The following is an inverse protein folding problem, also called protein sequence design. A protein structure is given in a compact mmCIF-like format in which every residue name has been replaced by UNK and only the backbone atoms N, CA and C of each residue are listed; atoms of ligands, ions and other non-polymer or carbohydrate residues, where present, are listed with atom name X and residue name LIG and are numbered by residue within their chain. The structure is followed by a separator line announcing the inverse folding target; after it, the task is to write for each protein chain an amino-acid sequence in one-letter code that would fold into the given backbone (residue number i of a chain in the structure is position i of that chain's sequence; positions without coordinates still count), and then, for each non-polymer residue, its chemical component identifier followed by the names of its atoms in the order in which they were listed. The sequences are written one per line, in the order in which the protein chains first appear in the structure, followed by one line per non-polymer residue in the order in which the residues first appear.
data_IF_690993767143
#
_entry.id   IF_690993767143
#
_cell.length_a   1.000
_cell.length_b   1.000
_cell.length_c   1.000
_cell.angle_alpha   90.00
_cell.angle_beta   90.00
_cell.angle_gamma   90.00
#
_symmetry.space_group_name_H-M   'P 1'
#
loop_
_entity.id
_entity.type
_entity.pdbx_description
1 polymer ?
#
# COMPACT_ATOMS: atom_id res chain seq x y z
N UNK A 1 -55.41 32.83 -33.32
CA UNK A 1 -53.97 33.40 -33.94
C UNK A 1 -52.99 32.71 -33.26
N UNK A 2 -53.09 32.99 -32.47
CA UNK A 2 -51.37 32.81 -31.77
C UNK A 2 -51.13 31.32 -31.14
N UNK A 3 -51.59 30.19 -31.43
CA UNK A 3 -51.73 28.98 -31.34
C UNK A 3 -50.87 28.44 -32.74
N UNK A 4 -51.15 28.74 -33.75
CA UNK A 4 -50.26 28.40 -35.31
C UNK A 4 -49.56 28.90 -35.66
N UNK A 5 -48.78 30.71 -35.06
CA UNK A 5 -47.77 31.14 -34.90
C UNK A 5 -46.56 30.51 -34.11
N UNK A 6 -47.15 30.03 -32.91
CA UNK A 6 -46.32 29.24 -31.81
C UNK A 6 -45.57 27.76 -32.43
N UNK A 7 -46.51 27.65 -32.86
CA UNK A 7 -46.01 26.17 -33.70
C UNK A 7 -44.95 26.28 -34.94
N UNK A 8 -45.54 27.30 -35.48
CA UNK A 8 -44.47 27.77 -36.51
C UNK A 8 -42.79 27.71 -36.26
N UNK A 9 -42.82 28.96 -34.84
CA UNK A 9 -41.92 29.30 -34.01
C UNK A 9 -41.33 28.13 -33.63
N UNK A 10 -41.98 27.09 -33.56
CA UNK A 10 -41.41 25.67 -32.63
C UNK A 10 -40.65 24.71 -33.86
N UNK A 11 -41.60 24.63 -35.07
CA UNK A 11 -41.15 24.01 -36.37
C UNK A 11 -39.58 24.61 -37.05
N UNK A 12 -39.80 25.73 -36.84
CA UNK A 12 -38.10 26.60 -37.46
C UNK A 12 -37.39 26.64 -36.09
N UNK A 13 -37.32 26.54 -35.22
CA UNK A 13 -36.68 25.93 -33.99
C UNK A 13 -35.86 25.08 -34.05
N UNK A 14 -36.61 23.83 -34.27
CA UNK A 14 -36.48 22.68 -34.27
C UNK A 14 -35.70 21.95 -35.53
N UNK A 15 -35.79 22.75 -36.84
CA UNK A 15 -35.45 22.67 -38.12
C UNK A 15 -33.77 23.16 -37.58
N UNK A 16 -34.08 24.72 -37.10
CA UNK A 16 -32.49 25.03 -37.22
C UNK A 16 -31.57 24.42 -36.04
N UNK A 17 -31.98 24.17 -34.86
CA UNK A 17 -31.01 23.38 -33.59
C UNK A 17 -31.65 21.97 -33.56
N UNK A 18 -32.05 21.19 -34.00
CA UNK A 18 -33.04 20.27 -33.52
C UNK A 18 -31.31 18.95 -33.77
N UNK A 19 -30.64 19.35 -35.11
CA UNK A 19 -29.72 18.56 -34.83
C UNK A 19 -28.54 18.59 -33.95
N UNK A 20 -28.28 19.97 -33.53
CA UNK A 20 -27.64 19.86 -32.39
C UNK A 20 -27.92 19.39 -31.00
N UNK A 21 -29.45 19.75 -30.67
CA UNK A 21 -30.28 19.24 -29.53
C UNK A 21 -30.22 17.63 -29.72
N UNK A 22 -29.99 16.99 -30.67
CA UNK A 22 -30.15 15.28 -30.80
C UNK A 22 -28.66 15.20 -30.71
N UNK A 23 -27.39 15.25 -30.82
CA UNK A 23 -26.63 15.37 -31.32
C UNK A 23 -26.23 15.52 -29.69
N UNK A 24 -26.47 16.30 -28.79
CA UNK A 24 -26.04 16.69 -27.69
C UNK A 24 -26.73 15.68 -26.66
N UNK A 25 -27.91 15.57 -26.70
CA UNK A 25 -28.87 14.87 -25.98
C UNK A 25 -28.22 12.98 -26.10
N UNK A 26 -27.62 12.67 -27.43
CA UNK A 26 -26.56 11.19 -27.68
C UNK A 26 -25.44 11.11 -26.94
N UNK A 27 -24.75 12.51 -26.91
CA UNK A 27 -23.58 12.64 -26.42
C UNK A 27 -23.73 12.32 -24.53
N UNK A 28 -24.57 13.14 -24.51
CA UNK A 28 -25.13 13.20 -22.90
C UNK A 28 -25.47 11.73 -21.91
N UNK A 29 -26.59 11.05 -23.51
CA UNK A 29 -26.54 10.12 -22.80
C UNK A 29 -25.36 8.63 -22.75
N UNK A 30 -24.64 8.83 -23.93
CA UNK A 30 -22.93 8.03 -24.05
C UNK A 30 -22.41 8.07 -22.91
N UNK A 31 -22.22 9.51 -22.39
CA UNK A 31 -21.42 9.93 -21.05
C UNK A 31 -21.70 9.21 -19.94
N UNK A 32 -23.54 9.96 -19.64
CA UNK A 32 -23.77 9.16 -18.66
C UNK A 32 -23.78 7.90 -18.31
N UNK A 33 -23.74 6.84 -19.36
CA UNK A 33 -24.40 5.35 -19.46
C UNK A 33 -22.71 5.01 -19.20
N UNK A 34 -21.87 5.72 -20.06
CA UNK A 34 -20.56 5.47 -19.74
C UNK A 34 -19.62 5.51 -18.26
N UNK A 35 -20.32 6.09 -17.82
CA UNK A 35 -19.85 6.95 -16.44
C UNK A 35 -20.60 5.94 -15.32
N UNK A 36 -21.54 5.57 -15.72
CA UNK A 36 -22.48 4.20 -14.54
C UNK A 36 -22.02 3.12 -14.69
N UNK A 37 -21.60 2.35 -15.89
CA UNK A 37 -21.19 1.46 -16.65
C UNK A 37 -19.62 1.27 -15.66
N UNK A 38 -18.95 2.23 -15.84
CA UNK A 38 -17.46 2.25 -15.12
C UNK A 38 -17.79 2.57 -13.64
N UNK A 39 -17.96 3.01 -13.18
CA UNK A 39 -18.62 3.65 -11.53
C UNK A 39 -19.30 2.05 -11.30
N UNK A 40 -19.97 1.24 -10.93
CA UNK A 40 -20.89 0.05 -11.27
C UNK A 40 -19.57 -1.18 -11.40
N UNK A 41 -18.61 -1.10 -11.91
CA UNK A 41 -17.65 -2.49 -12.52
C UNK A 41 -16.37 -2.09 -11.20
N UNK A 42 -16.10 -0.37 -10.76
CA UNK A 42 -15.53 -0.09 -10.01
C UNK A 42 -16.03 -0.58 -8.89
N UNK A 43 -16.59 -0.44 -8.35
CA UNK A 43 -17.66 -0.78 -6.94
C UNK A 43 -17.57 -2.43 -6.90
N UNK A 44 -18.41 -3.01 -8.16
CA UNK A 44 -18.40 -4.76 -7.81
C UNK A 44 -16.63 -4.72 -7.83
N UNK A 45 -15.71 -4.43 -8.19
CA UNK A 45 -14.16 -5.20 -8.06
C UNK A 45 -13.96 -4.77 -6.74
N UNK A 46 -14.31 -3.44 -5.97
CA UNK A 46 -13.83 -3.08 -4.35
C UNK A 46 -14.89 -4.21 -3.92
N UNK A 47 -16.11 -4.74 -3.97
CA UNK A 47 -16.82 -5.85 -2.85
C UNK A 47 -16.24 -6.44 -3.50
N UNK A 48 -15.79 -7.24 -4.49
CA UNK A 48 -15.00 -9.19 -4.50
C UNK A 48 -13.84 -8.71 -3.52
N UNK A 49 -13.13 -7.63 -3.96
CA UNK A 49 -11.52 -7.45 -3.86
C UNK A 49 -11.62 -7.47 -1.93
N UNK A 50 -12.76 -6.47 -1.39
CA UNK A 50 -12.86 -6.56 0.14
C UNK A 50 -13.09 -7.95 0.71
N UNK A 51 -14.20 -8.61 -0.32
CA UNK A 51 -14.55 -9.88 0.33
C UNK A 51 -13.80 -10.91 0.21
N UNK A 52 -12.19 -10.98 -0.68
CA UNK A 52 -12.00 -11.91 -0.52
C UNK A 52 -10.14 -11.23 0.87
N UNK A 53 -10.40 -10.12 0.59
CA UNK A 53 -9.70 -9.71 2.37
C UNK A 53 -10.22 -10.22 3.23
N UNK A 54 -11.58 -9.88 3.55
CA UNK A 54 -12.14 -10.90 5.06
C UNK A 54 -12.11 -12.34 5.01
N UNK A 55 -12.34 -12.90 3.79
CA UNK A 55 -11.94 -14.49 3.99
C UNK A 55 -11.02 -15.02 4.08
N UNK A 56 -9.62 -14.08 3.56
CA UNK A 56 -8.27 -14.88 3.43
C UNK A 56 -8.02 -14.21 4.63
N UNK A 57 -7.99 -13.44 5.20
CA UNK A 57 -7.29 -12.66 6.30
C UNK A 57 -8.14 -14.08 7.85
N UNK A 58 -8.93 -14.19 7.22
CA UNK A 58 -9.95 -15.23 8.80
C UNK A 58 -8.78 -16.47 8.20
N UNK A 59 -8.65 -17.64 7.37
CA UNK A 59 -8.35 -18.00 6.89
C UNK A 59 -7.09 -18.45 7.11
N UNK A 60 -5.90 -17.28 7.15
CA UNK A 60 -4.43 -17.15 7.42
C UNK A 60 -4.43 -17.36 8.84
N UNK A 61 -5.10 -16.48 9.54
CA UNK A 61 -5.51 -16.28 10.89
C UNK A 61 -5.53 -18.39 11.80
N UNK A 62 -6.80 -18.94 10.93
CA UNK A 62 -7.06 -20.25 11.23
C UNK A 62 -5.72 -21.64 10.81
N UNK A 63 -4.40 -21.09 10.14
CA UNK A 63 -3.20 -21.28 9.72
C UNK A 63 -3.37 -22.36 8.21
N UNK A 64 -4.38 -22.34 7.89
CA UNK A 64 -4.91 -23.03 6.24
C UNK A 64 -3.87 -23.20 5.59
N UNK A 65 -2.84 -23.91 5.18
CA UNK A 65 -2.41 -23.59 3.92
C UNK A 65 -2.90 -23.14 2.52
N UNK A 66 -3.77 -23.43 2.46
CA UNK A 66 -4.65 -23.34 1.31
C UNK A 66 -4.44 -21.87 0.98
N UNK A 67 -4.83 -21.18 2.14
CA UNK A 67 -4.81 -19.77 1.94
C UNK A 67 -3.57 -18.67 2.00
N UNK A 68 -3.00 -19.60 1.96
CA UNK A 68 -1.89 -19.16 1.64
C UNK A 68 -1.07 -18.47 0.20
N UNK A 69 -1.71 -20.32 -0.76
CA UNK A 69 -1.61 -19.83 -1.83
C UNK A 69 -2.20 -18.92 -2.63
N UNK A 70 -3.84 -18.86 -1.77
CA UNK A 70 -4.79 -18.16 -2.75
C UNK A 70 -4.35 -16.40 -2.10
N UNK A 71 -4.11 -16.18 -1.13
CA UNK A 71 -3.01 -15.03 -0.94
C UNK A 71 -1.90 -14.66 -1.95
N UNK A 72 -1.48 -15.18 -1.83
CA UNK A 72 -0.12 -15.56 -2.98
C UNK A 72 -0.40 -14.76 -4.17
N UNK A 73 -1.44 -15.21 -4.81
CA UNK A 73 -2.18 -15.50 -6.06
C UNK A 73 -3.03 -13.75 -6.17
N UNK A 74 -4.11 -13.84 -5.11
CA UNK A 74 -4.60 -12.48 -4.89
C UNK A 74 -3.80 -11.32 -4.87
N UNK A 75 -2.30 -10.87 -4.45
CA UNK A 75 -1.56 -10.51 -4.22
C UNK A 75 -0.77 -10.01 -5.41
N UNK A 76 -0.49 -11.13 -5.99
CA UNK A 76 0.21 -11.34 -7.77
C UNK A 76 -1.05 -10.48 -8.56
N UNK A 77 -2.00 -10.76 -8.80
CA UNK A 77 -2.96 -10.56 -9.85
C UNK A 77 -3.71 -9.26 -9.52
N UNK A 78 -3.49 -9.01 -8.34
CA UNK A 78 -4.17 -7.15 -7.88
C UNK A 78 -2.75 -6.29 -6.98
N UNK A 79 -1.99 -6.03 -7.45
CA UNK A 79 -0.74 -5.39 -6.66
C UNK A 79 -1.22 -3.71 -6.03
N UNK A 80 -1.91 -3.02 -7.05
CA UNK A 80 -2.36 -1.86 -6.76
C UNK A 80 -3.19 -1.47 -5.69
N UNK A 81 -4.07 -2.97 -5.71
CA UNK A 81 -5.35 -3.03 -4.70
C UNK A 81 -4.60 -2.70 -3.40
N UNK A 82 -5.76 -1.95 -2.13
CA UNK A 82 -5.21 -1.52 -1.08
C UNK A 82 -5.76 -3.06 -0.11
N UNK A 83 -7.03 -3.65 -0.56
CA UNK A 83 -7.23 -5.30 0.04
C UNK A 83 -6.15 -5.81 0.05
N UNK A 84 -5.26 -6.42 -1.60
CA UNK A 84 -4.24 -7.12 -1.75
C UNK A 84 -3.47 -6.55 -1.15
N UNK A 85 -3.14 -5.26 -0.73
CA UNK A 85 -1.68 -4.91 0.09
C UNK A 85 -2.27 -5.36 1.53
N UNK A 86 -3.45 -5.27 2.16
CA UNK A 86 -3.63 -5.48 3.17
C UNK A 86 -3.71 -7.07 3.56
N UNK A 87 -3.50 -7.68 2.46
CA UNK A 87 -3.00 -9.07 2.41
C UNK A 87 -2.03 -9.66 2.67
N UNK A 88 -1.00 -8.98 1.80
CA UNK A 88 0.06 -9.06 1.58
C UNK A 88 0.72 -8.52 3.17
N UNK A 89 0.22 -7.67 3.95
CA UNK A 89 0.81 -7.85 5.08
C UNK A 89 0.67 -8.80 6.10
N UNK A 90 -0.61 -9.11 5.90
CA UNK A 90 -1.27 -10.14 6.79
C UNK A 90 -0.48 -11.75 6.63
N UNK A 91 -0.49 -11.63 4.87
CA UNK A 91 0.54 -13.58 4.76
C UNK A 91 1.71 -12.93 5.17
N UNK A 92 2.51 -12.02 4.66
CA UNK A 92 4.54 -11.56 5.31
C UNK A 92 3.95 -11.99 7.10
N UNK A 93 3.25 -11.29 7.97
CA UNK A 93 2.93 -11.94 9.54
C UNK A 93 3.17 -12.91 9.47
N UNK A 94 2.11 -13.84 8.86
CA UNK A 94 1.82 -15.43 8.75
C UNK A 94 2.81 -16.19 8.98
N UNK A 95 4.10 -16.00 7.43
CA UNK A 95 5.21 -16.05 7.02
C UNK A 95 6.28 -16.48 8.10
N UNK A 96 6.06 -15.19 8.69
CA UNK A 96 7.53 -14.74 9.80
C UNK A 96 7.28 -15.69 11.19
N UNK A 97 5.75 -15.70 11.60
CA UNK A 97 5.58 -16.83 12.79
C UNK A 97 5.76 -18.35 12.30
N UNK A 98 5.48 -18.48 11.12
CA UNK A 98 5.86 -20.13 11.01
C UNK A 98 7.28 -20.25 10.22
N UNK A 99 8.24 -19.03 10.17
CA UNK A 99 9.38 -18.69 10.19
C UNK A 99 10.03 -18.91 8.19
N UNK A 100 9.20 -18.64 7.51
CA UNK A 100 8.69 -18.64 5.98
C UNK A 100 8.96 -17.25 5.86
N UNK A 101 10.66 -16.93 5.82
CA UNK A 101 11.02 -15.32 5.84
C UNK A 101 11.03 -15.22 3.88
N UNK A 102 11.07 -16.48 2.89
CA UNK A 102 10.82 -16.10 1.65
C UNK A 102 10.08 -15.40 1.50
N UNK A 103 8.63 -16.47 2.00
CA UNK A 103 7.18 -15.96 1.76
C UNK A 103 6.90 -14.36 2.32
N UNK A 104 7.47 -13.92 3.48
CA UNK A 104 7.51 -12.77 4.50
C UNK A 104 8.06 -11.64 3.06
N UNK A 105 9.48 -12.30 2.59
CA UNK A 105 9.76 -10.51 1.73
C UNK A 105 9.29 -10.87 0.62
N UNK A 106 8.61 -11.72 -0.37
CA UNK A 106 7.93 -11.25 -1.47
C UNK A 106 6.46 -10.97 -1.01
N UNK A 107 6.15 -10.68 -0.04
CA UNK A 107 4.45 -10.38 0.36
C UNK A 107 5.11 -9.05 0.62
N UNK A 108 6.00 -8.45 1.27
CA UNK A 108 6.67 -6.99 1.41
C UNK A 108 6.40 -6.60 0.75
N UNK A 109 8.13 -7.15 -0.10
CA UNK A 109 8.28 -6.52 -1.16
C UNK A 109 7.14 -6.14 -2.63
N UNK A 110 6.06 -7.00 -2.58
CA UNK A 110 5.32 -6.28 -3.29
C UNK A 110 4.18 -4.79 -3.06
N UNK A 111 4.15 -4.89 -2.00
CA UNK A 111 3.50 -3.51 -1.32
C UNK A 111 4.52 -2.72 -1.13
N UNK A 112 6.09 -2.74 -1.01
CA UNK A 112 6.79 -1.86 -1.09
C UNK A 112 6.84 -1.33 -2.80
N UNK A 113 6.99 -2.25 -3.26
CA UNK A 113 6.92 -1.80 -4.92
C UNK A 113 5.15 -1.09 -5.79
N UNK A 114 4.81 -1.62 -4.54
CA UNK A 114 3.19 -1.20 -5.73
C UNK A 114 2.38 -0.14 -5.01
N UNK A 115 2.56 0.05 -3.77
CA UNK A 115 1.96 0.97 -3.10
C UNK A 115 1.69 2.02 -3.32
N UNK A 116 0.64 3.12 -3.18
CA UNK A 116 0.71 4.48 -4.00
C UNK A 116 0.10 5.30 -2.69
N UNK A 117 0.30 4.70 -1.60
CA UNK A 117 0.07 5.75 -0.21
C UNK A 117 1.17 5.38 0.52
N UNK A 118 2.08 6.40 0.42
CA UNK A 118 3.65 6.64 1.30
C UNK A 118 4.25 5.93 2.94
N UNK A 119 2.74 6.05 3.40
CA UNK A 119 2.60 5.21 5.03
C UNK A 119 2.54 3.72 4.40
N UNK A 120 1.50 3.25 3.99
CA UNK A 120 1.52 1.98 3.41
C UNK A 120 3.12 1.13 2.83
N UNK A 121 3.61 1.85 2.20
CA UNK A 121 5.24 1.90 1.38
C UNK A 121 5.88 1.71 2.33
N UNK A 122 6.37 2.75 3.39
CA UNK A 122 6.99 3.15 4.50
C UNK A 122 7.27 1.79 5.78
N UNK A 123 5.88 1.64 5.76
CA UNK A 123 5.51 0.30 6.93
C UNK A 123 6.05 -1.11 6.28
N UNK A 124 5.84 -1.48 5.15
CA UNK A 124 6.08 -2.69 4.60
C UNK A 124 7.50 -2.54 4.53
N UNK A 125 8.32 -1.24 3.93
CA UNK A 125 9.70 -1.25 4.11
C UNK A 125 10.40 -1.19 5.40
N UNK A 126 9.71 -0.94 6.51
CA UNK A 126 10.69 -1.21 7.85
C UNK A 126 10.20 -2.26 8.21
N UNK A 127 9.14 -3.22 8.15
CA UNK A 127 8.85 -4.51 8.25
C UNK A 127 9.76 -5.40 7.17
N UNK A 128 10.42 -5.01 5.89
CA UNK A 128 11.16 -5.85 4.97
C UNK A 128 12.66 -5.68 5.33
N UNK A 129 12.81 -4.96 5.92
CA UNK A 129 14.14 -4.46 6.22
C UNK A 129 14.01 -5.35 7.94
N UNK A 130 13.24 -5.38 8.44
CA UNK A 130 13.17 -6.67 9.50
C UNK A 130 13.80 -8.01 9.10
N UNK A 131 12.84 -8.37 8.23
CA UNK A 131 12.85 -9.75 7.48
C UNK A 131 14.23 -9.86 6.92
N UNK A 132 14.39 -8.93 6.90
CA UNK A 132 16.19 -8.98 5.58
C UNK A 132 17.28 -9.13 6.98
N UNK A 133 17.05 -8.66 8.03
CA UNK A 133 17.99 -8.69 8.99
C UNK A 133 18.00 -10.10 9.31
N UNK A 134 16.87 -10.70 9.88
CA UNK A 134 16.44 -11.98 10.39
C UNK A 134 17.29 -12.98 9.02
N UNK A 135 17.72 -12.56 7.91
CA UNK A 135 17.95 -13.65 6.96
C UNK A 135 19.58 -13.17 6.76
N UNK A 136 20.06 -12.21 7.72
CA UNK A 136 21.37 -12.27 7.50
C UNK A 136 21.57 -11.05 6.04
N UNK A 137 20.16 -10.55 5.36
CA UNK A 137 20.86 -10.07 4.38
C UNK A 137 20.85 -8.17 4.64
N UNK A 138 22.11 -7.62 5.44
CA UNK A 138 22.44 -6.33 5.66
C UNK A 138 22.37 -5.67 5.57
N UNK A 139 22.74 -5.55 4.07
CA UNK A 139 23.42 -4.80 3.13
C UNK A 139 22.17 -4.18 2.36
N UNK A 140 20.96 -5.20 1.87
CA UNK A 140 19.76 -5.03 1.52
C UNK A 140 18.63 -4.27 2.39
N UNK A 141 18.70 -4.75 3.84
CA UNK A 141 18.20 -3.71 4.78
C UNK A 141 18.75 -2.40 4.86
N UNK A 142 20.01 -2.14 4.94
CA UNK A 142 20.52 -1.16 5.07
C UNK A 142 20.26 -0.24 3.90
N UNK A 143 20.25 -0.52 2.60
CA UNK A 143 19.33 -0.01 1.57
C UNK A 143 18.05 0.14 1.49
N UNK A 144 17.48 -0.18 2.09
CA UNK A 144 16.51 -0.15 2.06
C UNK A 144 15.65 1.37 3.07
N UNK A 145 16.30 0.69 4.31
CA UNK A 145 15.76 2.29 5.32
C UNK A 145 16.67 3.15 5.24
N UNK A 146 17.63 3.49 4.55
CA UNK A 146 18.24 4.65 4.02
C UNK A 146 17.61 5.31 2.97
N UNK A 147 16.34 4.64 2.47
CA UNK A 147 15.51 5.80 1.44
C UNK A 147 14.27 6.62 2.19
N UNK A 148 14.63 7.76 1.76
CA UNK A 148 13.50 9.05 1.75
C UNK A 148 12.13 7.76 2.54
N UNK A 149 12.03 8.05 3.76
CA UNK A 149 10.70 7.63 4.56
C UNK A 149 9.70 9.13 4.95
N UNK A 150 8.88 8.90 5.18
CA UNK A 150 7.16 9.76 5.59
C UNK A 150 8.27 10.15 7.50
N UNK A 151 7.84 11.14 7.89
CA UNK A 151 8.78 11.47 9.45
C UNK A 151 8.26 10.59 10.16
N UNK A 152 6.87 10.36 10.44
CA UNK A 152 6.08 9.34 11.29
C UNK A 152 7.21 8.01 11.34
N UNK A 153 7.87 7.59 10.66
CA UNK A 153 8.67 6.72 10.18
C UNK A 153 10.04 6.94 10.55
N UNK A 154 10.77 7.80 10.08
CA UNK A 154 11.83 8.01 10.53
C UNK A 154 12.84 7.33 11.71
N UNK A 155 12.34 7.53 12.78
CA UNK A 155 12.85 7.09 13.89
C UNK A 155 12.85 5.63 13.86
N UNK A 156 12.17 4.90 13.55
CA UNK A 156 11.99 3.45 13.34
C UNK A 156 13.03 3.10 11.94
N UNK A 157 13.34 3.97 11.58
CA UNK A 157 14.16 3.63 10.14
C UNK A 157 15.53 3.76 10.70
N UNK A 158 16.07 5.01 11.44
CA UNK A 158 17.27 5.13 11.78
C UNK A 158 17.61 4.43 13.13
N UNK A 159 16.77 3.74 14.17
CA UNK A 159 16.98 2.38 14.73
C UNK A 159 17.01 1.54 14.30
N UNK A 160 16.46 1.10 13.11
CA UNK A 160 17.16 -0.26 12.15
C UNK A 160 18.21 0.03 11.88
N UNK A 161 18.70 1.22 11.29
CA UNK A 161 19.84 1.41 10.21
C UNK A 161 20.97 1.28 11.46
N UNK A 162 20.66 1.68 12.55
CA UNK A 162 21.72 1.79 13.89
C UNK A 162 22.09 0.02 13.91
N UNK A 163 20.70 -0.82 14.08
CA UNK A 163 21.15 -2.30 14.50
C UNK A 163 21.70 -3.35 13.33
N UNK A 164 21.89 -2.24 12.16
CA UNK A 164 22.31 -3.20 11.23
C UNK A 164 23.63 -2.83 10.88
N UNK A 165 24.08 -1.51 11.19
CA UNK A 165 25.64 -1.21 11.48
C UNK A 165 26.18 -1.71 13.03
N UNK A 166 25.58 -1.40 14.07
CA UNK A 166 25.83 -2.15 15.26
C UNK A 166 26.06 -3.84 14.64
N UNK A 167 25.49 -4.89 14.12
CA UNK A 167 25.98 -5.95 13.52
C UNK A 167 26.69 -6.21 12.51
N UNK A 168 27.22 -5.13 11.75
CA UNK A 168 28.43 -4.81 10.30
C UNK A 168 29.37 -4.37 11.14
N UNK A 169 29.52 -4.49 13.13
CA UNK A 169 31.05 -3.80 13.79
C UNK A 169 30.93 -2.18 13.70
N UNK A 170 30.08 -1.78 12.62
CA UNK A 170 29.80 -0.52 12.25
C UNK A 170 29.80 0.65 13.64
N UNK A 171 30.40 0.43 14.62
CA UNK A 171 29.83 0.60 16.18
C UNK A 171 29.18 2.38 16.67
N UNK A 172 30.55 3.65 15.67
CA UNK A 172 30.27 4.66 15.22
C UNK A 172 29.28 5.24 15.00
N UNK A 173 28.63 4.92 13.23
CA UNK A 173 28.15 5.00 12.78
C UNK A 173 26.19 4.27 13.36
N UNK A 174 26.52 3.23 14.14
CA UNK A 174 25.20 2.69 14.77
C UNK A 174 24.76 3.68 15.89
N UNK A 175 26.31 4.43 16.64
CA UNK A 175 25.42 5.16 17.33
C UNK A 175 24.91 6.77 17.20
N UNK A 176 25.55 6.61 16.14
CA UNK A 176 24.84 7.99 15.18
C UNK A 176 23.20 7.61 14.96
N UNK A 177 23.34 6.73 13.92
CA UNK A 177 22.15 5.96 13.47
C UNK A 177 20.57 6.04 14.81
N UNK A 178 21.29 5.42 16.51
CA UNK A 178 20.52 5.55 17.64
C UNK A 178 20.39 6.97 17.77
N UNK A 179 21.09 7.73 17.71
CA UNK A 179 21.22 9.16 18.54
C UNK A 179 19.80 9.51 17.50
N UNK A 180 20.15 9.59 15.94
CA UNK A 180 19.01 10.36 15.31
C UNK A 180 17.50 9.61 15.82
N UNK A 181 17.25 8.35 15.94
CA UNK A 181 15.87 7.95 16.28
C UNK A 181 15.64 8.05 17.45
N UNK A 182 16.27 8.72 18.50
CA UNK A 182 16.10 9.45 19.82
C UNK A 182 15.36 10.77 19.14
N UNK A 183 16.09 11.22 18.72
CA UNK A 183 15.49 12.35 18.54
C UNK A 183 14.45 12.70 17.39
N UNK A 184 13.84 11.74 16.62
CA UNK A 184 12.93 11.55 15.75
C UNK A 184 11.32 11.00 16.90
N UNK A 185 11.88 10.26 18.30
CA UNK A 185 10.29 9.69 19.29
C UNK A 185 10.74 9.78 20.10
N UNK A 186 9.74 10.35 21.62
CA UNK A 186 9.85 9.71 22.39
C UNK A 186 9.42 8.46 23.03
N UNK A 187 9.18 7.37 22.01
CA UNK A 187 8.19 6.27 22.06
C UNK A 187 9.32 5.26 22.31
N UNK A 188 10.68 5.43 21.68
CA UNK A 188 11.46 4.47 21.20
C UNK A 188 12.66 4.24 22.64
N UNK A 189 12.44 5.47 23.48
CA UNK A 189 13.73 5.81 24.41
C UNK A 189 13.90 4.81 25.07
N UNK A 190 13.47 4.12 25.67
CA UNK A 190 14.17 3.09 26.89
C UNK A 190 15.19 2.02 26.14
N UNK A 191 14.47 1.56 25.13
CA UNK A 191 15.12 0.48 24.26
C UNK A 191 16.51 0.92 23.37
N UNK A 192 16.40 1.99 22.98
CA UNK A 192 17.34 2.57 22.31
C UNK A 192 19.08 3.29 22.96
N UNK A 193 17.98 3.16 24.73
CA UNK A 193 19.16 3.79 25.95
C UNK A 193 19.71 2.27 26.06
N UNK A 194 19.39 1.41 25.87
CA UNK A 194 20.08 0.09 25.98
C UNK A 194 20.95 -0.32 25.00
N UNK A 195 20.33 -0.01 23.83
CA UNK A 195 21.56 -0.16 22.79
C UNK A 195 22.38 0.55 22.27
N UNK A 196 22.19 1.69 22.85
CA UNK A 196 23.71 3.16 22.73
C UNK A 196 24.66 2.58 24.32
N UNK A 197 24.12 1.75 24.99
CA UNK A 197 24.69 1.39 26.40
C UNK A 197 25.72 0.13 26.16
N UNK A 198 25.17 -1.07 24.96
CA UNK A 198 25.49 -2.14 24.60
C UNK A 198 26.62 -1.56 23.53
N UNK A 199 26.87 -0.73 23.25
CA UNK A 199 27.90 0.00 21.99
C UNK A 199 29.20 0.30 23.02
N UNK A 200 28.82 0.68 23.95
CA UNK A 200 30.27 1.26 24.79
C UNK A 200 30.96 0.00 25.41
N UNK A 201 30.27 -1.47 25.25
CA UNK A 201 30.62 -2.19 26.12
C UNK A 201 31.73 -3.48 25.13
N UNK A 202 31.46 -2.83 24.29
CA UNK A 202 31.52 -3.83 22.83
C UNK A 202 33.34 -2.91 22.41
#
# INVERSE_FOLDING_TARGET
VDEEQQVERLKEFWKEHGKGIVAGVVIGFGLFYGWRYYDQHTLETQERASSNYQQLTAELSEGSENAVLEAQEFVSENPENVYAQLVALQLAQHAVERTDLATAVTALQSVVDSAQDENMSALASIRLARVLIAQEQLDAALSLVKKPLPEAYAGFAAELEGDILAEQGNTEEARAAYERALQAGESLTPALQMKLNSLVKS
#
